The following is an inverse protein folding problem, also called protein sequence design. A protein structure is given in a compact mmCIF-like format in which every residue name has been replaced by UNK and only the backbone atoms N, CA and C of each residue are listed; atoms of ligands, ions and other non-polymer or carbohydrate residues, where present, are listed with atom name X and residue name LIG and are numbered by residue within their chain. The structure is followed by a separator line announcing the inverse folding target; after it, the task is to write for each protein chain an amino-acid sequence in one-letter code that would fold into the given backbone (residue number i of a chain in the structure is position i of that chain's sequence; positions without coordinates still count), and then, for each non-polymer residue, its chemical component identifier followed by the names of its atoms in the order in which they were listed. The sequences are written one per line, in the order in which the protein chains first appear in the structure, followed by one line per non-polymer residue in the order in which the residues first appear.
data_IF_321667842441
#
_entry.id   IF_321667842441
#
_cell.length_a   1.000
_cell.length_b   1.000
_cell.length_c   1.000
_cell.angle_alpha   90.00
_cell.angle_beta   90.00
_cell.angle_gamma   90.00
#
_symmetry.space_group_name_H-M   'P 1'
#
loop_
_entity.id
_entity.type
_entity.pdbx_description
1 polymer ?
#
# COMPACT_ATOMS: atom_id res chain seq x y z
N UNK A 1 56.07 34.90 -26.52
CA UNK A 1 54.80 36.12 -26.13
C UNK A 1 54.33 35.18 -25.18
N UNK A 2 54.58 35.65 -24.20
CA UNK A 2 53.41 34.67 -22.80
C UNK A 2 52.33 35.19 -22.52
N UNK A 3 51.16 34.55 -23.02
CA UNK A 3 49.79 34.97 -22.50
C UNK A 3 49.01 34.50 -21.39
N UNK A 4 49.72 35.77 -20.44
CA UNK A 4 48.75 35.09 -18.61
C UNK A 4 47.96 35.41 -18.75
N UNK A 5 47.28 34.70 -17.98
CA UNK A 5 45.66 34.75 -17.74
C UNK A 5 45.56 35.78 -16.89
N UNK A 6 44.69 36.95 -16.76
CA UNK A 6 44.55 37.84 -15.16
C UNK A 6 43.10 37.88 -15.15
N UNK A 7 42.40 36.89 -15.33
CA UNK A 7 41.47 36.66 -14.45
C UNK A 7 41.50 35.82 -13.31
N UNK A 8 40.97 36.26 -11.80
CA UNK A 8 41.22 35.12 -11.40
C UNK A 8 39.91 34.39 -11.00
N UNK A 9 39.60 33.35 -10.51
CA UNK A 9 38.17 32.88 -11.24
C UNK A 9 37.40 33.07 -9.83
N UNK A 10 36.19 34.21 -10.12
CA UNK A 10 35.12 34.22 -8.94
C UNK A 10 34.41 33.14 -7.97
N UNK A 11 35.24 32.65 -6.83
CA UNK A 11 35.06 31.81 -6.26
C UNK A 11 33.39 31.54 -6.07
N UNK A 12 32.35 32.18 -6.94
CA UNK A 12 31.13 31.92 -6.50
C UNK A 12 30.11 30.96 -7.65
N UNK A 13 31.32 30.00 -8.10
CA UNK A 13 30.82 29.00 -8.23
C UNK A 13 30.93 27.94 -7.30
N UNK A 14 29.46 27.87 -5.82
CA UNK A 14 29.50 26.69 -5.34
C UNK A 14 29.04 25.17 -6.09
N UNK A 15 29.59 24.60 -6.78
CA UNK A 15 29.11 23.60 -7.24
C UNK A 15 28.29 23.44 -6.45
N UNK A 16 26.77 23.60 -6.41
CA UNK A 16 25.47 23.31 -6.33
C UNK A 16 25.49 21.64 -6.93
N UNK A 17 26.55 20.84 -6.25
CA UNK A 17 26.14 19.40 -6.19
C UNK A 17 24.44 19.13 -6.20
N UNK A 18 23.93 19.37 -7.24
CA UNK A 18 22.62 19.44 -7.15
C UNK A 18 22.21 17.89 -6.75
N UNK A 19 22.10 18.05 -5.29
CA UNK A 19 21.33 17.04 -5.06
C UNK A 19 20.09 16.97 -5.92
N UNK A 20 20.23 15.65 -6.88
CA UNK A 20 18.93 15.06 -7.01
C UNK A 20 19.12 14.43 -5.84
N UNK A 21 18.25 15.00 -5.12
CA UNK A 21 17.51 13.91 -4.13
C UNK A 21 16.73 13.32 -4.66
N UNK A 22 17.24 11.91 -5.19
CA UNK A 22 16.75 10.71 -6.01
C UNK A 22 15.12 10.83 -5.33
N UNK A 23 14.05 10.94 -6.13
CA UNK A 23 12.79 11.21 -5.35
C UNK A 23 12.65 9.79 -5.84
N UNK A 24 12.58 9.05 -4.26
CA UNK A 24 11.88 7.91 -4.19
C UNK A 24 10.79 7.72 -5.13
N UNK A 25 10.73 6.33 -6.01
CA UNK A 25 9.47 6.54 -6.37
C UNK A 25 8.65 5.21 -6.11
N UNK A 26 7.17 4.99 -6.08
CA UNK A 26 6.56 4.15 -5.66
C UNK A 26 5.78 3.52 -7.32
N UNK A 27 6.76 2.02 -7.63
CA UNK A 27 5.29 1.24 -8.46
C UNK A 27 4.88 0.33 -8.22
N UNK A 28 3.35 0.24 -8.77
CA UNK A 28 2.70 -1.14 -8.39
C UNK A 28 2.52 -2.06 -9.48
N UNK A 29 2.93 -2.78 -8.86
CA UNK A 29 2.72 -4.33 -9.96
C UNK A 29 2.05 -5.34 -9.66
N UNK A 30 0.93 -4.95 -10.63
CA UNK A 30 -0.26 -6.05 -10.79
C UNK A 30 -0.16 -7.44 -11.56
N UNK A 31 1.03 -7.70 -11.75
CA UNK A 31 1.71 -8.34 -12.55
C UNK A 31 1.69 -10.18 -12.17
N UNK A 32 2.32 -10.47 -10.75
CA UNK A 32 2.46 -10.79 -9.54
C UNK A 32 1.61 -11.67 -8.84
N UNK A 33 0.38 -10.77 -8.93
CA UNK A 33 -0.49 -11.06 -7.74
C UNK A 33 -1.86 -10.61 -8.48
N UNK A 34 -2.32 -11.52 -9.05
CA UNK A 34 -3.21 -11.06 -10.43
C UNK A 34 -4.42 -11.12 -9.34
N UNK A 35 -4.18 -12.32 -8.77
CA UNK A 35 -5.80 -12.35 -7.58
C UNK A 35 -6.06 -11.45 -6.55
N UNK A 36 -5.29 -9.93 -7.19
CA UNK A 36 -5.32 -8.89 -5.33
C UNK A 36 -6.79 -8.73 -5.20
N UNK A 37 -7.55 -8.74 -6.41
CA UNK A 37 -9.30 -8.18 -6.24
C UNK A 37 -9.98 -9.36 -5.87
N UNK A 38 -10.21 -10.38 -6.18
CA UNK A 38 -10.52 -11.43 -5.53
C UNK A 38 -11.21 -11.63 -4.27
N UNK A 39 -12.56 -11.49 -4.03
CA UNK A 39 -13.45 -11.32 -3.04
C UNK A 39 -13.26 -13.16 -2.36
N UNK A 40 -12.87 -12.85 -0.55
CA UNK A 40 -13.04 -14.03 -0.07
C UNK A 40 -13.62 -13.96 1.16
N UNK A 41 -13.57 -15.30 2.66
CA UNK A 41 -14.36 -15.18 3.73
C UNK A 41 -13.38 -16.02 4.74
N UNK A 42 -13.15 -15.09 5.47
CA UNK A 42 -12.34 -15.91 6.61
C UNK A 42 -13.15 -16.32 7.89
N UNK A 43 -13.90 -17.16 7.56
CA UNK A 43 -15.02 -17.59 8.60
C UNK A 43 -16.31 -16.51 9.51
N UNK A 44 -15.79 -15.88 10.43
CA UNK A 44 -16.16 -14.54 11.10
C UNK A 44 -15.23 -13.65 11.45
N UNK A 45 -13.95 -13.93 10.77
CA UNK A 45 -12.87 -12.53 11.05
C UNK A 45 -12.44 -12.30 9.93
N UNK A 46 -12.87 -11.99 8.99
CA UNK A 46 -12.37 -11.30 7.60
C UNK A 46 -13.67 -11.45 6.41
N UNK A 47 -13.75 -10.60 5.80
CA UNK A 47 -14.33 -10.79 4.35
C UNK A 47 -13.92 -9.52 3.45
N UNK A 48 -13.62 -9.26 2.29
CA UNK A 48 -13.97 -8.41 1.41
C UNK A 48 -14.70 -8.34 0.42
N UNK A 49 -16.01 -9.01 0.80
CA UNK A 49 -16.92 -9.44 -0.49
C UNK A 49 -17.78 -7.88 -0.10
N UNK A 50 -18.27 -7.54 -1.45
CA UNK A 50 -18.87 -6.24 -1.71
C UNK A 50 -20.61 -6.70 -1.45
N UNK A 51 -21.15 -5.99 -1.05
CA UNK A 51 -22.32 -5.44 -0.96
C UNK A 51 -23.24 -5.73 -2.12
N UNK A 52 -22.84 -4.70 -3.16
CA UNK A 52 -23.36 -4.90 -4.67
C UNK A 52 -21.98 -4.09 -5.58
N UNK A 53 -22.76 -3.81 -6.36
CA UNK A 53 -21.74 -2.70 -7.99
C UNK A 53 -20.99 -1.73 -7.62
N UNK A 54 -21.93 -1.04 -6.88
CA UNK A 54 -21.90 0.14 -6.06
C UNK A 54 -20.61 0.58 -5.28
N UNK A 55 -20.85 -0.31 -4.59
CA UNK A 55 -19.65 -0.67 -3.24
C UNK A 55 -18.26 -1.08 -3.99
N UNK A 56 -17.97 -2.02 -4.65
CA UNK A 56 -16.98 -2.59 -5.34
C UNK A 56 -16.59 -1.16 -6.38
N UNK A 57 -17.42 -0.13 -7.31
CA UNK A 57 -16.96 0.93 -7.92
C UNK A 57 -16.40 1.79 -7.53
N UNK A 58 -17.14 1.89 -6.07
CA UNK A 58 -16.39 3.02 -4.99
C UNK A 58 -15.35 2.48 -4.35
N UNK A 59 -14.90 1.53 -4.20
CA UNK A 59 -13.64 0.91 -3.69
C UNK A 59 -12.62 1.06 -5.07
N UNK A 60 -13.00 0.52 -5.72
CA UNK A 60 -11.77 1.00 -7.18
C UNK A 60 -11.39 2.25 -7.31
N UNK A 61 -12.67 3.01 -7.41
CA UNK A 61 -12.29 4.23 -7.29
C UNK A 61 -11.21 5.20 -6.57
N UNK A 62 -11.97 4.75 -5.93
CA UNK A 62 -10.95 5.41 -4.07
C UNK A 62 -9.26 4.70 -3.99
N UNK A 63 -9.10 3.36 -4.51
CA UNK A 63 -8.09 2.66 -4.53
C UNK A 63 -6.80 3.50 -5.32
N UNK A 64 -7.58 3.42 -6.58
CA UNK A 64 -7.31 4.32 -8.01
C UNK A 64 -7.09 5.58 -8.08
N UNK A 65 -8.14 6.57 -7.55
CA UNK A 65 -7.98 7.88 -7.19
C UNK A 65 -7.55 8.38 -6.24
N UNK A 66 -7.47 8.11 -5.18
CA UNK A 66 -6.47 8.26 -3.75
C UNK A 66 -5.47 7.66 -3.09
N UNK A 67 -5.51 6.32 -3.37
CA UNK A 67 -4.69 5.31 -1.89
C UNK A 67 -3.69 5.36 -2.72
N UNK A 68 -3.65 4.62 -4.20
CA UNK A 68 -2.27 4.43 -4.98
C UNK A 68 -1.50 5.98 -5.52
N UNK A 69 -2.27 7.15 -5.34
CA UNK A 69 -1.57 8.31 -5.52
C UNK A 69 -1.03 8.59 -4.53
N UNK A 70 -1.73 9.08 -2.95
CA UNK A 70 -1.23 8.89 -2.02
C UNK A 70 0.22 8.65 -1.59
N UNK A 71 0.07 7.11 -1.49
CA UNK A 71 1.18 6.66 -1.37
C UNK A 71 2.27 6.91 -2.13
N UNK A 72 2.52 7.25 -3.45
CA UNK A 72 3.45 7.46 -4.64
C UNK A 72 3.79 8.75 -3.78
N UNK A 73 2.83 10.02 -3.51
CA UNK A 73 3.08 10.84 -2.98
C UNK A 73 4.03 11.18 -1.55
N UNK A 74 3.85 10.17 -1.15
CA UNK A 74 4.06 10.09 0.44
C UNK A 74 4.88 8.93 0.55
N UNK A 75 5.93 7.99 -0.48
CA UNK A 75 6.53 6.84 -0.28
C UNK A 75 7.93 7.09 1.10
N UNK A 76 8.44 8.75 0.45
CA UNK A 76 9.46 8.36 1.34
C UNK A 76 9.06 8.46 2.97
N UNK A 77 8.31 8.94 3.52
CA UNK A 77 7.10 9.25 4.86
C UNK A 77 6.68 7.70 5.17
N UNK A 78 6.04 7.08 4.08
CA UNK A 78 5.62 5.77 4.18
C UNK A 78 6.82 4.79 5.01
N UNK A 79 7.87 4.99 4.37
CA UNK A 79 9.94 4.19 4.28
C UNK A 79 9.87 4.44 5.45
N UNK A 80 9.63 5.87 6.04
CA UNK A 80 10.10 6.50 7.53
C UNK A 80 9.14 6.08 8.91
N UNK A 81 7.76 5.55 8.19
CA UNK A 81 7.25 5.22 9.45
C UNK A 81 6.26 5.91 9.57
N UNK A 82 6.23 7.37 9.31
CA UNK A 82 5.63 8.94 9.23
C UNK A 82 4.08 9.21 8.56
N UNK A 83 3.84 7.85 7.97
CA UNK A 83 2.31 7.79 7.09
C UNK A 83 1.55 7.32 8.11
N UNK A 84 0.43 7.54 8.64
CA UNK A 84 -0.29 7.26 10.05
C UNK A 84 -1.59 5.72 9.28
N UNK A 85 -2.01 6.51 7.82
CA UNK A 85 -2.52 5.54 7.23
C UNK A 85 -1.84 4.59 6.12
N UNK A 86 -0.39 4.66 6.25
CA UNK A 86 0.37 3.72 5.50
C UNK A 86 1.60 3.26 6.01
N UNK A 87 1.33 1.82 6.72
CA UNK A 87 2.35 1.51 8.24
C UNK A 87 2.50 -0.01 7.75
N UNK A 88 3.83 -0.67 8.62
CA UNK A 88 4.07 -1.91 8.20
C UNK A 88 2.73 -2.98 9.39
N UNK A 89 2.01 -4.17 8.97
CA UNK A 89 1.59 -4.95 10.12
C UNK A 89 2.58 -5.72 10.60
N UNK A 90 3.09 -4.85 11.88
CA UNK A 90 3.54 -5.73 12.83
C UNK A 90 2.83 -6.91 13.80
N UNK A 91 1.65 -6.21 14.03
CA UNK A 91 0.87 -7.11 15.18
C UNK A 91 0.67 -8.22 14.63
N UNK A 92 1.14 -9.14 15.91
CA UNK A 92 1.16 -10.79 15.33
C UNK A 92 -0.45 -10.80 14.85
N UNK A 93 -1.26 -10.84 15.56
CA UNK A 93 -2.55 -11.46 15.11
C UNK A 93 -3.18 -11.08 13.76
N UNK A 94 -2.96 -9.72 13.38
CA UNK A 94 -3.48 -9.50 12.34
C UNK A 94 -2.68 -9.86 11.36
N UNK A 95 -1.53 -10.08 11.33
CA UNK A 95 -0.45 -10.35 10.55
C UNK A 95 -1.18 -11.74 9.95
N UNK A 96 -0.95 -12.69 11.17
CA UNK A 96 -1.73 -14.03 11.09
C UNK A 96 -2.85 -14.40 10.21
N UNK A 97 -4.19 -12.88 10.23
CA UNK A 97 -4.80 -12.93 9.80
C UNK A 97 -4.84 -12.56 8.79
N UNK A 98 -4.11 -11.37 8.01
CA UNK A 98 -3.27 -11.07 6.38
C UNK A 98 -2.86 -12.66 5.64
N UNK A 99 -2.01 -13.69 6.58
CA UNK A 99 -1.54 -14.64 6.02
C UNK A 99 -2.47 -15.36 5.51
N UNK A 100 -3.66 -15.87 6.76
CA UNK A 100 -5.03 -16.76 6.20
C UNK A 100 -5.61 -16.14 4.79
N UNK A 101 -6.16 -14.90 5.19
CA UNK A 101 -6.66 -14.17 3.61
C UNK A 101 -5.45 -14.55 2.16
N UNK A 102 -4.49 -14.17 2.46
CA UNK A 102 -3.80 -14.07 1.58
C UNK A 102 -3.18 -15.81 0.85
N UNK A 103 -3.27 -16.75 1.95
CA UNK A 103 -3.40 -17.80 1.36
C UNK A 103 -4.33 -18.70 1.00
N UNK A 104 -5.69 -18.01 1.20
CA UNK A 104 -6.55 -18.33 0.50
C UNK A 104 -7.24 -17.83 -0.93
N UNK A 105 -6.60 -16.51 -0.85
CA UNK A 105 -6.28 -16.15 -2.56
C UNK A 105 -6.11 -16.36 -3.14
N UNK A 106 -4.78 -16.74 -3.24
CA UNK A 106 -3.47 -16.96 -3.87
C UNK A 106 -2.85 -18.47 -3.89
N UNK A 107 -3.37 -19.28 -3.20
CA UNK A 107 -3.00 -20.86 -2.59
C UNK A 107 -1.50 -20.18 -2.55
N UNK A 108 -0.85 -19.55 -1.60
CA UNK A 108 0.67 -19.30 -1.13
C UNK A 108 0.84 -19.15 0.06
N UNK A 109 1.96 -19.71 0.94
CA UNK A 109 2.45 -19.53 1.83
C UNK A 109 2.84 -18.18 1.76
N UNK A 110 3.41 -17.01 2.75
CA UNK A 110 3.94 -16.09 2.39
C UNK A 110 4.89 -16.14 3.44
N UNK A 111 6.02 -16.28 3.49
CA UNK A 111 7.30 -16.35 4.61
C UNK A 111 7.40 -15.53 5.68
N UNK A 112 7.27 -15.54 6.73
CA UNK A 112 7.55 -14.43 7.92
C UNK A 112 8.66 -12.98 7.76
N UNK A 113 9.15 -13.68 7.11
CA UNK A 113 10.29 -12.51 6.60
C UNK A 113 9.45 -11.49 5.80
N UNK A 114 8.20 -11.61 5.11
CA UNK A 114 8.19 -10.53 3.99
C UNK A 114 7.18 -9.68 4.93
N UNK A 115 7.61 -8.15 5.08
CA UNK A 115 7.00 -7.43 5.27
C UNK A 115 5.75 -7.26 4.94
N UNK A 116 4.54 -7.03 5.53
CA UNK A 116 3.16 -6.70 4.72
C UNK A 116 2.80 -5.09 4.98
N UNK A 117 2.75 -4.46 4.62
CA UNK A 117 2.10 -3.06 4.40
C UNK A 117 0.51 -2.88 4.28
N UNK A 118 -0.12 -1.90 5.04
CA UNK A 118 -1.38 -1.52 4.58
C UNK A 118 -0.66 -0.35 4.13
N UNK A 119 -1.94 -0.34 2.56
CA UNK A 119 -1.91 0.86 2.47
C UNK A 119 -3.07 1.78 2.47
N UNK A 120 -3.59 3.06 2.93
CA UNK A 120 -4.53 3.88 2.77
C UNK A 120 -4.53 5.13 2.47
N UNK A 121 -5.59 5.80 2.43
CA UNK A 121 -5.35 7.66 2.54
C UNK A 121 -6.23 8.11 3.09
N UNK A 122 -7.54 7.85 3.20
CA UNK A 122 -8.77 8.35 3.82
C UNK A 122 -10.31 7.41 3.94
N UNK A 123 -10.74 6.90 4.71
CA UNK A 123 -11.92 6.35 4.73
C UNK A 123 -11.23 4.87 5.54
N UNK A 124 -11.89 3.70 4.64
CA UNK A 124 -12.25 2.65 5.53
C UNK A 124 -11.46 1.58 4.83
N UNK A 125 -11.31 2.01 3.34
CA UNK A 125 -11.19 1.01 2.34
C UNK A 125 -9.21 1.19 2.70
N UNK A 126 -8.65 -0.25 2.45
CA UNK A 126 -7.21 -0.61 2.54
C UNK A 126 -6.63 -1.10 1.15
N UNK A 127 -5.38 -1.51 1.14
CA UNK A 127 -4.75 -2.07 -0.05
C UNK A 127 -3.64 -2.82 0.96
N UNK A 128 -3.55 -4.14 1.01
CA UNK A 128 -2.98 -4.93 2.10
C UNK A 128 -1.62 -5.56 0.84
N UNK A 129 -0.39 -4.93 0.97
CA UNK A 129 0.61 -6.08 -0.01
C UNK A 129 1.71 -5.67 0.59
N UNK A 130 2.98 -5.90 -0.26
CA UNK A 130 4.46 -6.44 0.45
C UNK A 130 4.94 -5.11 -0.40
N UNK A 131 6.17 -4.05 -0.03
CA UNK A 131 6.78 -3.41 -0.42
C UNK A 131 8.42 -3.84 -0.87
N UNK A 132 8.49 -3.96 -1.76
CA UNK A 132 10.02 -4.43 -2.01
C UNK A 132 10.84 -3.35 -2.58
N UNK A 133 12.30 -2.92 -1.87
CA UNK A 133 12.91 -1.56 -2.33
C UNK A 133 13.79 -2.14 -3.10
N UNK A 134 14.53 -1.07 -4.33
CA UNK A 134 15.34 -1.17 -4.97
C UNK A 134 16.18 -0.30 -5.20
N UNK A 135 16.84 0.28 -4.63
CA UNK A 135 17.44 1.77 -4.24
C UNK A 135 16.80 2.74 -3.83
N UNK A 136 16.49 3.65 -5.09
CA UNK A 136 15.23 4.46 -4.71
C UNK A 136 13.62 4.44 -5.30
N UNK A 137 13.89 3.04 -6.33
CA UNK A 137 12.10 2.33 -6.65
C UNK A 137 12.13 1.58 -5.71
N UNK A 138 10.55 1.63 -5.35
CA UNK A 138 9.89 0.86 -3.83
C UNK A 138 8.80 -0.15 -5.27
N UNK A 139 8.54 -1.71 -5.06
CA UNK A 139 7.43 -1.97 -5.75
C UNK A 139 6.74 -2.06 -4.80
N UNK A 140 5.44 -1.67 -4.51
CA UNK A 140 4.25 -2.73 -4.39
C UNK A 140 3.33 -3.59 -4.80
N UNK A 141 3.56 -4.35 -4.29
CA UNK A 141 2.70 -5.78 -4.95
C UNK A 141 1.34 -5.64 -4.10
N UNK A 142 -0.03 -5.70 -4.91
CA UNK A 142 -1.18 -5.94 -3.78
C UNK A 142 -1.36 -7.24 -3.68
N UNK A 143 -1.88 -7.78 -2.73
CA UNK A 143 -2.13 -8.94 -2.26
C UNK A 143 -3.59 -9.20 -1.92
N UNK A 144 -4.41 -8.10 -1.32
CA UNK A 144 -5.61 -8.07 -1.26
C UNK A 144 -6.44 -6.86 -0.68
N UNK A 145 -7.62 -6.19 -1.21
CA UNK A 145 -8.58 -5.50 -0.30
C UNK A 145 -8.74 -5.76 0.60
N UNK A 146 -8.84 -4.88 1.72
CA UNK A 146 -9.63 -5.24 2.91
C UNK A 146 -10.87 -3.73 3.05
N UNK A 147 -11.55 -3.88 1.98
CA UNK A 147 -13.23 -2.93 1.84
C UNK A 147 -13.68 -2.04 3.16
N UNK A 148 -13.83 -2.95 4.10
CA UNK A 148 -14.23 -3.24 5.48
C UNK A 148 -13.55 -2.56 6.51
N UNK A 149 -12.15 -2.33 6.47
CA UNK A 149 -11.29 -1.99 7.46
C UNK A 149 -11.18 -3.12 8.90
N UNK A 150 -11.59 -4.70 8.55
CA UNK A 150 -11.06 -5.44 9.04
C UNK A 150 -9.84 -5.67 9.97
N UNK A 151 -9.14 -5.64 9.07
CA UNK A 151 -7.65 -5.89 9.61
C UNK A 151 -6.85 -4.91 10.85
N UNK A 152 -7.73 -3.54 11.08
CA UNK A 152 -7.36 -2.78 12.20
C UNK A 152 -8.68 -2.34 12.18
N UNK A 153 -9.65 -2.85 12.99
CA UNK A 153 -10.95 -2.22 13.41
C UNK A 153 -10.97 -1.10 14.11
N UNK A 154 -11.91 -0.04 13.54
CA UNK A 154 -11.69 1.27 14.99
C UNK A 154 -12.33 0.81 16.26
N UNK A 155 -12.11 1.45 17.23
CA UNK A 155 -12.59 1.60 18.50
C UNK A 155 -14.28 1.59 18.45
N UNK A 156 -14.63 2.31 17.57
CA UNK A 156 -16.18 2.76 17.75
C UNK A 156 -16.82 1.90 17.03
N UNK A 157 -17.32 0.37 18.00
CA UNK A 157 -17.51 -0.93 17.41
C UNK A 157 -19.17 -1.05 16.70
N UNK A 158 -19.69 -0.37 15.86
CA UNK A 158 -20.75 -0.10 15.63
C UNK A 158 -21.53 -1.02 13.92
N UNK A 159 -19.64 -0.99 12.94
CA UNK A 159 -19.91 -1.30 11.92
C UNK A 159 -19.63 -2.71 11.13
N UNK A 160 -17.81 -2.95 11.93
CA UNK A 160 -17.27 -4.63 11.59
C UNK A 160 -17.92 -5.80 11.54
N UNK A 161 -18.96 -5.67 12.99
CA UNK A 161 -19.49 -6.98 12.54
C UNK A 161 -21.19 -7.09 11.98
N UNK A 162 -21.44 -6.01 11.18
CA UNK A 162 -22.40 -6.19 10.34
C UNK A 162 -21.90 -6.25 8.80
N UNK A 163 -20.90 -5.87 8.51
CA UNK A 163 -19.90 -6.48 6.97
C UNK A 163 -19.83 -7.39 7.25
N UNK A 164 -19.28 -8.28 8.25
CA UNK A 164 -19.50 -9.82 8.15
C UNK A 164 -20.61 -11.00 8.25
N UNK A 165 -21.54 -10.41 8.53
CA UNK A 165 -22.98 -11.16 8.79
C UNK A 165 -23.64 -10.42 7.07
N UNK A 166 -23.42 -9.96 6.62
CA UNK A 166 -24.68 -8.72 5.26
C UNK A 166 -24.28 -8.70 4.27
N UNK A 167 -22.87 -8.93 3.85
CA UNK A 167 -22.32 -9.33 2.54
C UNK A 167 -22.87 -10.22 1.90
N UNK A 168 -23.65 -10.22 0.88
CA UNK A 168 -24.17 -10.64 -0.05
C UNK A 168 -23.10 -11.62 -1.02
N UNK A 169 -23.24 -12.44 -1.20
CA UNK A 169 -22.14 -12.89 -1.88
C UNK A 169 -21.73 -13.16 -3.39
N UNK A 170 -21.65 -12.07 -3.30
CA UNK A 170 -21.46 -11.49 -4.69
C UNK A 170 -19.55 -11.65 -4.88
N UNK A 171 -19.22 -12.93 -5.65
CA UNK A 171 -17.96 -13.06 -5.63
C UNK A 171 -17.19 -12.47 -7.09
N UNK A 172 -16.65 -11.43 -7.06
CA UNK A 172 -16.29 -10.78 -8.36
C UNK A 172 -14.58 -12.05 -8.01
N UNK A 173 -14.90 -12.85 -9.64
CA UNK A 173 -13.73 -13.71 -10.01
C UNK A 173 -12.71 -13.05 -10.60
#
# INVERSE_FOLDING_TARGET
MNIKNTVTPNSLVTNDENHVTSSSVLHIDFSYYRDWLKSTRIKSKFTNCYSDNKHINNTMRDIFSKIFPHAQENINKIMANNEAHCHIISDRDKRNLCTQVIEEIHNKTISEEVELWQLGATGEIRVIGSIIPHGTIYIFYPLFVDCHHLIYPSNNGSNNHKDVKNSKKTIYN
#
